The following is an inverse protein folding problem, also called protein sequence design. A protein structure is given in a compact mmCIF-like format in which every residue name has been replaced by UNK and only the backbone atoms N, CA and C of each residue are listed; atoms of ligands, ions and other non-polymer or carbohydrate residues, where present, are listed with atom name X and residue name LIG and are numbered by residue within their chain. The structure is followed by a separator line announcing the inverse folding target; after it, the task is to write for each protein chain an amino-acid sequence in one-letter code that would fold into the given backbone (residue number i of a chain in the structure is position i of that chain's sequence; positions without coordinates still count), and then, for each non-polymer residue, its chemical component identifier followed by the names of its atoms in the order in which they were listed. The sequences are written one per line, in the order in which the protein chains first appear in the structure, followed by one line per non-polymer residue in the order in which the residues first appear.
data_IF_340558204209
#
_entry.id   IF_340558204209
#
_cell.length_a   1.000
_cell.length_b   1.000
_cell.length_c   1.000
_cell.angle_alpha   90.00
_cell.angle_beta   90.00
_cell.angle_gamma   90.00
#
_symmetry.space_group_name_H-M   'P 1'
#
loop_
_entity.id
_entity.type
_entity.pdbx_description
1 polymer ?
#
# COMPACT_ATOMS: atom_id res chain seq x y z
N UNK A 1 23.93 -2.07 -8.68
CA UNK A 1 23.09 -2.79 -7.33
C UNK A 1 21.50 -2.12 -7.70
N UNK A 2 20.56 -2.92 -8.10
CA UNK A 2 19.22 -2.37 -7.98
C UNK A 2 17.98 -3.28 -6.79
N UNK A 3 17.58 -3.21 -6.20
CA UNK A 3 16.60 -3.32 -5.62
C UNK A 3 15.23 -2.54 -5.55
N UNK A 4 14.33 -3.07 -5.59
CA UNK A 4 12.88 -2.72 -5.29
C UNK A 4 12.23 -2.49 -6.91
N UNK A 5 13.23 -2.61 -8.03
CA UNK A 5 12.34 -2.45 -9.21
C UNK A 5 12.75 -3.85 -9.92
N UNK A 6 12.23 -4.14 -11.16
CA UNK A 6 12.28 -5.26 -12.09
C UNK A 6 11.54 -4.85 -13.32
N UNK A 7 11.41 -6.19 -14.69
CA UNK A 7 10.87 -6.71 -15.30
C UNK A 7 9.30 -6.87 -15.36
N UNK A 8 9.62 -7.95 -14.03
CA UNK A 8 8.19 -8.52 -13.10
C UNK A 8 8.03 -8.65 -11.61
N UNK A 9 7.17 -8.70 -11.42
CA UNK A 9 7.23 -8.92 -9.56
C UNK A 9 8.08 -9.25 -8.67
N UNK A 10 8.19 -10.89 -9.50
CA UNK A 10 9.17 -11.50 -9.23
C UNK A 10 10.65 -11.18 -9.10
N UNK A 11 11.29 -9.95 -10.14
CA UNK A 11 12.48 -9.73 -9.92
C UNK A 11 12.35 -8.43 -9.42
N UNK A 12 11.70 -7.58 -9.39
CA UNK A 12 11.26 -6.52 -8.17
C UNK A 12 11.31 -6.49 -6.80
N UNK A 13 11.05 -8.21 -6.53
CA UNK A 13 10.52 -8.66 -5.09
C UNK A 13 12.01 -9.19 -4.75
N UNK A 14 12.45 -9.30 -6.06
CA UNK A 14 13.95 -9.99 -5.76
C UNK A 14 14.88 -9.55 -4.62
N UNK A 15 15.89 -10.08 -3.48
CA UNK A 15 17.04 -9.13 -2.92
C UNK A 15 18.09 -9.40 -3.93
N UNK A 16 18.19 -7.54 -3.26
CA UNK A 16 19.84 -7.63 -3.78
C UNK A 16 21.18 -7.89 -3.00
N UNK A 17 21.94 -8.60 -3.65
CA UNK A 17 23.21 -9.29 -2.43
C UNK A 17 24.64 -7.94 -2.72
N UNK A 18 24.62 -7.76 -1.46
CA UNK A 18 26.04 -6.94 -1.06
C UNK A 18 27.35 -8.33 -0.71
N UNK A 19 28.40 -8.11 -1.32
CA UNK A 19 29.32 -9.02 -0.65
C UNK A 19 29.80 -7.53 0.01
N UNK A 20 30.39 -7.82 1.59
CA UNK A 20 31.55 -7.15 2.33
C UNK A 20 32.40 -8.17 3.31
N UNK A 21 32.83 -7.51 3.19
CA UNK A 21 33.94 -8.20 4.63
C UNK A 21 33.57 -8.68 5.71
N UNK A 22 32.58 -8.08 6.26
CA UNK A 22 31.52 -8.84 7.50
C UNK A 22 30.33 -10.01 6.61
N UNK A 23 30.31 -10.41 5.75
CA UNK A 23 29.45 -10.98 5.11
C UNK A 23 28.75 -10.30 4.11
N UNK A 24 27.83 -11.29 3.97
CA UNK A 24 26.97 -11.51 2.40
C UNK A 24 25.57 -10.47 2.91
N UNK A 25 24.75 -9.65 2.23
CA UNK A 25 23.83 -8.88 2.83
C UNK A 25 23.01 -9.41 1.66
N UNK A 26 21.39 -9.52 2.15
CA UNK A 26 20.41 -9.37 1.17
C UNK A 26 19.57 -8.21 1.59
N UNK A 27 19.26 -7.02 0.24
CA UNK A 27 18.71 -6.10 0.75
C UNK A 27 17.42 -5.76 -0.37
N UNK A 28 16.31 -6.10 0.52
CA UNK A 28 14.64 -5.98 -0.15
C UNK A 28 14.29 -4.84 0.24
N UNK A 29 13.80 -3.99 -1.13
CA UNK A 29 13.39 -2.54 -0.89
C UNK A 29 12.08 -2.95 -1.32
N UNK A 30 10.92 -1.91 -1.02
CA UNK A 30 9.82 -1.72 -1.01
C UNK A 30 9.63 -0.49 -1.21
N UNK A 31 8.16 0.37 -1.74
CA UNK A 31 7.21 1.33 -1.80
C UNK A 31 6.09 1.37 -1.54
N UNK A 32 5.81 1.81 -1.00
CA UNK A 32 4.19 2.28 -0.55
C UNK A 32 3.83 3.34 -1.29
N UNK A 33 4.56 4.05 -1.62
CA UNK A 33 3.97 5.42 -2.51
C UNK A 33 4.37 5.44 -4.04
N UNK A 34 3.33 4.76 -5.02
CA UNK A 34 3.69 4.41 -6.36
C UNK A 34 2.23 5.37 -7.15
N UNK A 35 1.89 5.17 -8.47
CA UNK A 35 0.70 5.91 -9.31
C UNK A 35 -0.21 5.59 -8.91
N UNK A 36 -1.31 6.02 -8.62
CA UNK A 36 -2.66 5.53 -7.45
C UNK A 36 -3.53 4.28 -8.32
N UNK A 37 -3.52 4.39 -9.73
CA UNK A 37 -3.98 3.01 -10.18
C UNK A 37 -3.36 1.99 -10.30
N UNK A 38 -2.30 1.61 -9.46
CA UNK A 38 -1.28 0.68 -9.62
C UNK A 38 -0.32 0.88 -11.04
N UNK A 39 -0.08 1.55 -11.74
CA UNK A 39 0.43 1.27 -12.70
C UNK A 39 2.10 1.54 -12.70
N UNK A 40 2.48 2.33 -11.61
CA UNK A 40 3.79 2.06 -10.93
C UNK A 40 4.14 0.77 -10.28
N UNK A 41 3.13 -0.11 -10.39
CA UNK A 41 3.93 -1.45 -9.77
C UNK A 41 4.23 -2.29 -10.90
N UNK A 42 5.16 -3.28 -10.11
CA UNK A 42 5.23 -4.53 -10.86
C UNK A 42 4.27 -5.55 -10.99
N UNK A 43 4.06 -6.17 -12.28
CA UNK A 43 2.89 -7.10 -11.83
C UNK A 43 4.20 -8.50 -12.81
N UNK A 44 3.27 -10.05 -12.30
CA UNK A 44 3.73 -10.94 -12.98
C UNK A 44 2.95 -11.76 -14.19
N UNK A 45 3.53 -12.41 -15.40
CA UNK A 45 2.82 -12.63 -16.23
C UNK A 45 1.22 -13.43 -15.48
N UNK A 46 0.55 -13.55 -16.28
CA UNK A 46 -1.05 -14.37 -16.28
C UNK A 46 -1.91 -14.37 -17.18
N UNK A 47 -2.15 -15.68 -17.38
CA UNK A 47 -3.38 -15.76 -18.25
C UNK A 47 -2.63 -15.42 -20.10
N UNK A 48 -1.66 -15.15 -20.16
CA UNK A 48 -0.84 -15.29 -21.60
C UNK A 48 -0.92 -13.91 -21.95
N UNK A 49 -0.94 -12.56 -20.81
CA UNK A 49 -0.93 -11.48 -20.46
C UNK A 49 0.89 -10.92 -20.08
N UNK A 50 2.06 -10.52 -20.92
CA UNK A 50 3.32 -10.39 -20.21
C UNK A 50 3.37 -9.90 -19.29
N UNK A 51 4.50 -10.48 -18.44
CA UNK A 51 4.77 -8.99 -16.82
C UNK A 51 4.87 -7.16 -17.29
N UNK A 52 5.08 -6.82 -16.43
CA UNK A 52 4.54 -5.68 -16.16
C UNK A 52 5.98 -5.02 -15.42
N UNK A 53 6.53 -4.32 -15.94
CA UNK A 53 7.80 -3.54 -14.99
C UNK A 53 7.87 -2.62 -13.93
N UNK A 54 8.40 -2.39 -13.06
CA UNK A 54 7.87 -1.58 -11.99
C UNK A 54 8.43 -1.60 -11.04
N UNK A 55 8.10 -1.31 -9.64
CA UNK A 55 8.40 -1.28 -8.46
C UNK A 55 7.57 -2.30 -7.72
N UNK A 56 8.69 -2.86 -6.47
CA UNK A 56 7.81 -3.77 -5.81
C UNK A 56 7.17 -2.77 -4.53
N UNK A 57 6.14 -2.84 -5.26
CA UNK A 57 4.50 -1.83 -4.66
C UNK A 57 4.27 -2.88 -3.02
N UNK A 58 4.28 -2.28 -2.15
CA UNK A 58 3.43 -2.56 -0.92
C UNK A 58 1.86 -1.97 -1.15
N UNK A 59 0.68 -2.34 -1.00
CA UNK A 59 -0.41 -2.19 -1.26
C UNK A 59 -0.38 -2.05 0.29
N UNK A 60 -1.29 -0.74 0.37
CA UNK A 60 -1.77 -0.26 2.28
C UNK A 60 -3.68 0.13 2.08
N UNK A 61 -4.15 -0.27 3.06
CA UNK A 61 -5.44 0.74 3.63
C UNK A 61 -4.60 1.79 4.20
N UNK A 62 -5.30 2.85 4.04
CA UNK A 62 -4.94 3.88 4.98
C UNK A 62 -6.40 5.01 5.03
N UNK A 63 -7.82 4.54 5.94
CA UNK A 63 -8.68 5.52 5.99
C UNK A 63 -9.12 6.24 7.65
N UNK A 64 -9.80 7.21 7.40
CA UNK A 64 -10.40 7.64 8.24
C UNK A 64 -11.66 7.05 9.19
N UNK A 65 -11.48 6.51 10.16
CA UNK A 65 -12.74 6.18 10.49
C UNK A 65 -13.50 7.57 11.51
N UNK A 66 -15.35 7.20 11.26
CA UNK A 66 -16.01 8.39 11.27
C UNK A 66 -17.40 7.50 11.55
N UNK A 67 -17.94 8.21 12.56
CA UNK A 67 -19.83 7.86 13.31
C UNK A 67 -20.50 8.18 11.89
N UNK A 68 -21.44 7.63 12.29
CA UNK A 68 -22.89 7.34 11.26
C UNK A 68 -23.24 9.19 11.08
N UNK A 69 -22.77 9.88 12.09
CA UNK A 69 -23.37 11.34 12.08
C UNK A 69 -22.29 12.05 11.26
N UNK A 70 -21.15 12.02 11.21
CA UNK A 70 -20.07 12.29 10.49
C UNK A 70 -20.11 12.20 9.43
N UNK A 71 -20.25 10.95 9.06
CA UNK A 71 -19.92 10.08 7.57
C UNK A 71 -21.56 11.03 6.94
N UNK A 72 -22.62 10.89 7.47
CA UNK A 72 -23.85 12.01 6.81
C UNK A 72 -22.99 13.33 6.45
N UNK A 73 -22.74 14.10 7.50
CA UNK A 73 -21.98 15.40 7.23
C UNK A 73 -20.95 15.94 5.92
N UNK A 74 -20.08 14.68 5.52
CA UNK A 74 -18.98 14.32 4.90
C UNK A 74 -19.73 14.35 3.26
N UNK A 75 -20.48 13.40 3.29
CA UNK A 75 -21.33 13.16 2.45
C UNK A 75 -21.91 14.28 1.83
N UNK A 76 -23.04 14.86 2.97
CA UNK A 76 -23.58 16.42 2.12
C UNK A 76 -22.48 17.61 1.76
N UNK A 77 -21.76 17.37 2.54
CA UNK A 77 -20.22 18.55 1.87
C UNK A 77 -19.88 18.30 0.22
N UNK A 78 -19.42 17.13 0.41
CA UNK A 78 -19.13 16.79 -0.98
C UNK A 78 -20.37 16.86 -2.25
N UNK A 79 -20.92 16.32 -1.97
CA UNK A 79 -22.78 16.60 -2.52
C UNK A 79 -22.42 18.55 -2.97
N UNK A 80 -22.53 19.16 -2.00
CA UNK A 80 -22.77 20.95 -2.07
C UNK A 80 -21.59 21.39 -2.79
N UNK A 81 -20.21 20.81 -2.63
CA UNK A 81 -18.74 20.88 -3.15
C UNK A 81 -18.34 20.70 -4.40
N UNK A 82 -19.28 19.44 -4.69
CA UNK A 82 -18.78 18.41 -6.50
C UNK A 82 -17.74 18.09 -5.87
N UNK A 83 -16.91 18.01 -4.71
CA UNK A 83 -15.56 17.32 -4.60
C UNK A 83 -14.90 15.89 -5.69
N UNK A 84 -16.32 14.98 -5.74
CA UNK A 84 -16.31 13.96 -6.16
C UNK A 84 -17.05 13.88 -7.81
N UNK A 85 -17.02 14.64 -7.99
CA UNK A 85 -17.92 14.82 -9.57
C UNK A 85 -17.69 13.66 -11.09
N UNK A 86 -15.81 14.41 -10.75
CA UNK A 86 -15.17 13.17 -11.53
C UNK A 86 -15.47 11.72 -11.50
N UNK A 87 -15.30 11.46 -9.84
CA UNK A 87 -15.35 9.93 -9.72
C UNK A 87 -16.63 9.38 -10.03
N UNK A 88 -17.70 10.27 -9.81
CA UNK A 88 -19.17 9.70 -9.78
C UNK A 88 -19.47 9.44 -11.17
N UNK A 89 -19.04 10.65 -12.30
CA UNK A 89 -19.56 10.58 -13.47
C UNK A 89 -18.81 8.79 -13.91
N UNK A 90 -17.68 8.50 -13.17
CA UNK A 90 -16.51 7.35 -13.80
C UNK A 90 -17.65 6.25 -13.37
N UNK A 91 -18.27 6.12 -12.21
CA UNK A 91 -18.99 5.18 -12.03
C UNK A 91 -20.42 5.06 -12.26
N UNK A 92 -20.99 6.13 -13.14
CA UNK A 92 -22.44 6.26 -13.67
C UNK A 92 -21.83 5.63 -15.42
N UNK A 93 -20.64 5.96 -15.88
CA UNK A 93 -20.15 4.99 -17.14
C UNK A 93 -19.82 3.92 -16.29
N UNK A 94 -19.72 3.20 -15.47
CA UNK A 94 -19.22 1.57 -15.37
C UNK A 94 -17.60 1.26 -15.36
N UNK A 95 -17.25 2.77 -15.15
CA UNK A 95 -15.21 2.94 -15.36
C UNK A 95 -14.39 2.31 -13.60
N UNK A 96 -15.37 2.81 -12.71
CA UNK A 96 -15.19 2.51 -11.51
C UNK A 96 -16.80 1.59 -10.27
N UNK A 97 -16.28 0.55 -9.79
CA UNK A 97 -17.33 -0.12 -8.79
C UNK A 97 -17.46 0.86 -7.93
N UNK A 98 -19.10 0.44 -7.87
CA UNK A 98 -19.60 1.09 -6.36
C UNK A 98 -18.52 1.16 -5.40
N UNK A 99 -18.81 2.20 -4.24
CA UNK A 99 -18.30 1.98 -2.99
C UNK A 99 -19.43 1.38 -2.41
N UNK A 100 -18.44 0.48 -0.69
CA UNK A 100 -19.25 -0.13 0.12
C UNK A 100 -19.78 0.90 0.55
N UNK A 101 -20.96 -0.04 1.17
CA UNK A 101 -21.75 0.95 2.03
C UNK A 101 -21.44 1.41 3.64
N UNK A 102 -20.59 1.33 3.81
CA UNK A 102 -19.67 1.42 5.27
C UNK A 102 -18.21 2.57 4.81
N UNK A 103 -18.16 2.37 3.53
CA UNK A 103 -16.99 3.66 3.50
C UNK A 103 -17.76 5.32 2.23
N UNK A 104 -16.96 5.86 1.98
CA UNK A 104 -16.98 6.87 1.59
C UNK A 104 -15.64 7.68 0.92
N UNK A 105 -15.18 8.32 -0.03
CA UNK A 105 -14.23 8.97 -0.38
C UNK A 105 -15.01 10.36 -0.99
N UNK A 106 -13.88 11.35 -0.28
CA UNK A 106 -14.16 13.22 -0.21
C UNK A 106 -12.78 13.26 -0.95
N UNK A 107 -12.95 13.25 -2.23
CA UNK A 107 -11.76 13.75 -2.77
C UNK A 107 -10.89 12.43 -2.88
N UNK A 108 -9.43 12.78 -2.16
CA UNK A 108 -8.41 11.67 -2.13
C UNK A 108 -8.36 11.19 -0.89
N UNK A 109 -9.75 11.52 0.10
CA UNK A 109 -9.49 10.84 1.66
C UNK A 109 -10.54 10.11 1.54
N UNK A 110 -10.25 8.89 2.31
CA UNK A 110 -11.53 7.62 2.86
C UNK A 110 -11.33 7.47 3.39
N UNK A 111 -12.65 7.54 3.54
CA UNK A 111 -13.49 7.54 4.94
C UNK A 111 -14.29 5.93 5.23
N UNK A 112 -14.10 5.70 6.43
CA UNK A 112 -14.59 4.40 7.35
C UNK A 112 -15.86 4.45 8.24
N UNK A 113 -16.91 3.92 7.93
CA UNK A 113 -17.87 4.31 8.88
C UNK A 113 -17.59 3.23 10.36
N UNK A 114 -17.66 3.46 11.77
CA UNK A 114 -17.08 3.53 12.83
C UNK A 114 -17.79 3.82 13.75
N UNK A 115 -18.21 3.10 15.16
CA UNK A 115 -18.57 3.43 16.55
C UNK A 115 -18.10 4.81 16.94
N UNK A 116 -16.33 5.02 16.31
CA UNK A 116 -15.87 5.96 17.00
C UNK A 116 -14.74 6.21 15.76
N UNK A 117 -14.64 7.80 15.99
CA UNK A 117 -13.29 8.42 15.01
C UNK A 117 -12.15 7.42 15.44
N UNK A 118 -11.12 7.48 14.45
CA UNK A 118 -9.91 7.02 14.51
C UNK A 118 -9.24 6.93 12.93
N UNK A 119 -8.05 5.93 13.28
CA UNK A 119 -7.74 5.71 11.98
C UNK A 119 -7.67 4.37 12.15
N UNK A 120 -7.69 3.42 10.42
CA UNK A 120 -7.59 2.26 10.11
C UNK A 120 -6.32 2.39 9.18
N UNK A 121 -5.67 1.97 9.27
CA UNK A 121 -4.08 1.78 8.59
C UNK A 121 -3.53 -0.06 8.11
N UNK A 122 -3.71 -0.34 7.16
CA UNK A 122 -3.13 -1.44 7.25
C UNK A 122 -2.10 -1.84 6.14
N UNK A 123 -1.01 -2.92 5.89
CA UNK A 123 -0.79 -3.59 5.03
C UNK A 123 -1.37 -4.82 4.41
N UNK A 124 -1.09 -4.44 2.39
CA UNK A 124 -1.97 -5.53 1.56
C UNK A 124 -0.94 -7.14 2.46
N UNK A 125 -2.07 -7.88 3.07
CA UNK A 125 -1.51 -9.25 3.50
C UNK A 125 -0.64 -9.71 2.29
N UNK A 126 -1.47 -9.92 1.15
CA UNK A 126 -0.16 -11.26 -0.35
C UNK A 126 0.82 -10.30 -0.25
N UNK A 127 0.66 -8.80 -0.08
CA UNK A 127 1.84 -8.10 -0.35
C UNK A 127 3.48 -8.40 0.59
N UNK A 128 2.49 -8.22 2.10
CA UNK A 128 3.52 -8.68 3.07
C UNK A 128 4.35 -10.10 3.09
N UNK A 129 3.11 -11.00 2.63
CA UNK A 129 3.39 -12.41 2.60
C UNK A 129 4.25 -12.76 1.57
N UNK A 130 4.32 -11.78 0.82
CA UNK A 130 5.59 -11.98 -0.39
C UNK A 130 6.87 -11.32 0.18
N UNK A 131 6.99 -10.27 1.11
CA UNK A 131 7.95 -10.05 1.90
C UNK A 131 8.99 -11.04 2.61
N UNK A 132 7.68 -11.39 3.59
CA UNK A 132 8.41 -12.52 4.40
C UNK A 132 9.26 -13.51 4.17
N UNK A 133 8.43 -13.87 2.80
CA UNK A 133 8.89 -15.20 1.80
C UNK A 133 10.43 -14.81 1.90
N UNK A 134 10.28 -13.29 1.09
CA UNK A 134 11.77 -12.88 0.49
C UNK A 134 12.35 -12.93 1.56
N UNK A 135 12.02 -12.63 2.65
CA UNK A 135 12.97 -12.68 4.25
C UNK A 135 13.51 -13.82 4.58
N UNK A 136 12.68 -14.93 4.67
CA UNK A 136 12.66 -16.26 4.71
C UNK A 136 14.06 -17.23 3.77
N UNK A 137 13.51 -16.53 2.34
CA UNK A 137 14.21 -17.46 1.33
C UNK A 137 15.83 -16.70 1.53
N UNK A 138 16.02 -15.63 1.71
CA UNK A 138 17.35 -14.50 1.66
C UNK A 138 18.05 -15.28 3.26
N UNK A 139 17.32 -15.50 3.81
CA UNK A 139 18.04 -16.47 5.14
C UNK A 139 19.29 -17.40 5.27
N UNK A 140 18.60 -18.08 4.31
CA UNK A 140 19.20 -19.19 3.88
C UNK A 140 20.39 -19.43 3.16
N UNK A 141 20.87 -18.00 2.70
CA UNK A 141 21.89 -17.67 1.94
C UNK A 141 22.80 -16.53 1.77
N UNK A 142 21.83 -15.84 3.09
CA UNK A 142 23.25 -14.33 3.22
C UNK A 142 23.16 -14.33 5.01
N UNK A 143 24.09 -13.54 5.09
CA UNK A 143 24.05 -13.48 6.98
C UNK A 143 23.46 -12.37 7.18
N UNK A 144 23.35 -11.64 6.60
CA UNK A 144 21.94 -10.33 7.09
C UNK A 144 21.05 -10.21 6.06
N UNK A 145 20.19 -10.20 6.09
CA UNK A 145 18.67 -9.57 5.47
C UNK A 145 18.48 -7.92 5.78
N UNK A 146 18.61 -7.23 5.07
CA UNK A 146 17.77 -5.98 5.58
C UNK A 146 16.70 -5.32 4.62
N UNK A 147 15.30 -5.30 5.13
CA UNK A 147 14.12 -4.60 4.27
C UNK A 147 14.20 -3.45 4.66
N UNK A 148 13.31 -2.64 3.59
CA UNK A 148 13.39 -0.86 3.55
C UNK A 148 11.79 -1.16 2.79
N UNK A 149 11.35 0.02 3.44
CA UNK A 149 9.98 0.52 2.49
C UNK A 149 9.90 2.02 2.79
N UNK A 150 9.61 2.77 1.53
CA UNK A 150 9.60 3.92 1.10
C UNK A 150 8.37 4.71 1.03
N UNK A 151 7.62 4.88 2.23
CA UNK A 151 6.40 5.73 2.25
C UNK A 151 6.49 6.90 2.92
N UNK A 152 5.21 7.54 2.49
CA UNK A 152 4.91 9.22 2.86
C UNK A 152 3.67 8.89 4.32
N UNK A 153 3.44 7.89 4.79
CA UNK A 153 2.66 7.96 6.39
C UNK A 153 3.51 8.59 7.22
N UNK A 154 3.28 9.64 7.33
CA UNK A 154 3.53 10.70 9.13
C UNK A 154 2.35 10.28 10.38
N UNK A 155 3.61 9.77 11.48
CA UNK A 155 2.83 9.83 12.61
C UNK A 155 2.30 10.95 13.19
N UNK A 156 1.30 11.89 12.71
CA UNK A 156 0.91 13.21 13.30
C UNK A 156 1.04 13.16 14.79
N UNK A 157 0.96 12.51 15.53
CA UNK A 157 0.81 12.63 17.03
C UNK A 157 1.24 11.48 17.30
N UNK A 158 2.34 11.41 18.28
CA UNK A 158 2.66 10.78 19.26
C UNK A 158 1.96 9.95 20.01
N UNK A 159 0.63 10.57 20.67
CA UNK A 159 -0.48 10.15 21.64
C UNK A 159 -1.58 9.37 21.25
N UNK A 160 -1.81 9.19 19.77
CA UNK A 160 -2.40 8.85 19.38
C UNK A 160 -2.28 7.22 18.83
N UNK A 161 -2.77 5.94 19.80
CA UNK A 161 -2.37 4.42 19.71
C UNK A 161 -3.23 4.18 18.36
N UNK A 162 -2.71 4.54 17.22
CA UNK A 162 -2.79 4.04 15.73
C UNK A 162 -1.47 2.85 15.48
N UNK A 163 -1.66 1.99 15.14
CA UNK A 163 -1.14 1.03 14.35
C UNK A 163 -0.93 1.22 12.96
N UNK A 164 -0.09 2.17 12.61
CA UNK A 164 0.41 2.45 11.13
C UNK A 164 0.66 1.49 10.23
N UNK A 165 0.49 1.25 8.92
CA UNK A 165 1.29 -0.06 8.21
C UNK A 165 2.10 0.03 8.11
N UNK A 166 3.20 1.32 8.03
CA UNK A 166 4.42 1.39 8.40
C UNK A 166 5.27 0.48 9.64
N UNK A 167 4.47 0.98 10.61
CA UNK A 167 4.94 0.25 12.29
C UNK A 167 4.00 -1.56 11.97
N UNK A 168 3.19 -2.05 11.41
CA UNK A 168 3.33 -3.56 10.89
C UNK A 168 4.01 -3.85 10.18
N UNK A 169 4.62 -3.10 8.85
CA UNK A 169 5.56 -3.62 8.48
C UNK A 169 6.62 -4.11 9.09
N UNK A 170 7.27 -3.27 10.13
CA UNK A 170 8.04 -3.08 10.62
C UNK A 170 8.36 -4.68 11.61
N UNK A 171 6.72 -4.73 12.46
CA UNK A 171 6.82 -5.81 13.29
C UNK A 171 6.60 -7.20 12.46
N UNK A 172 6.18 -7.51 10.99
CA UNK A 172 6.68 -8.72 10.80
C UNK A 172 7.56 -8.96 10.10
#
# INVERSE_FOLDING_TARGET
LRAGIGASLAEASAPATIETPAGKVAYIAQTAVYSGNDSGRAGDSHDGIPPRPGVNGLRHIDESLVTAEQMAYIRALAEETMVNAEEDLDRAFGYHSEEKSDTFTFGTVKFRLAEKTGKFSRCNEKDMQRTERGVREAKKTHDYVVTSIHSHQFRARLEHEVDYYVEEFAHR
#
